data_IF_378124134678
#
_entry.id   IF_378124134678
#
_cell.length_a   1.000
_cell.length_b   1.000
_cell.length_c   1.000
_cell.angle_alpha   90.00
_cell.angle_beta   90.00
_cell.angle_gamma   90.00
#
_symmetry.space_group_name_H-M   'P 1'
#
loop_
_entity.id
_entity.type
_entity.pdbx_description
1 polymer ?
#
# COMPACT_ATOMS: atom_id res chain seq x y z
N UNK A 1 -14.41 5.69 -1.01
CA UNK A 1 -12.53 6.09 -0.20
C UNK A 1 -11.61 4.92 -0.98
N UNK A 2 -10.86 5.85 -1.62
CA UNK A 2 -9.45 5.73 -2.55
C UNK A 2 -8.53 4.70 -1.38
N UNK A 3 -8.51 3.30 -1.83
CA UNK A 3 -7.40 2.11 -0.78
C UNK A 3 -6.10 3.10 -0.93
N UNK A 4 -5.42 4.23 -0.35
CA UNK A 4 -4.43 5.12 -0.94
C UNK A 4 -3.81 5.21 0.31
N UNK A 5 -2.52 5.37 0.29
CA UNK A 5 -1.80 5.98 1.19
C UNK A 5 -1.73 7.70 1.30
N UNK A 6 -2.17 8.16 2.02
CA UNK A 6 -2.18 9.61 2.30
C UNK A 6 -0.51 10.58 1.77
N UNK A 7 -0.03 9.73 2.59
CA UNK A 7 1.42 10.30 2.88
C UNK A 7 2.44 10.13 1.08
N UNK A 8 2.45 8.84 1.07
CA UNK A 8 3.54 8.66 -0.45
C UNK A 8 2.58 8.66 -1.44
N UNK A 9 0.97 8.63 -1.53
CA UNK A 9 0.34 8.34 -2.73
C UNK A 9 0.34 7.41 -3.36
N UNK A 10 0.53 5.98 -2.61
CA UNK A 10 0.46 4.62 -3.11
C UNK A 10 -0.48 4.38 -3.08
N UNK A 11 -0.99 3.80 -4.28
CA UNK A 11 -2.33 3.14 -4.87
C UNK A 11 -2.68 2.04 -4.80
N UNK A 12 -3.70 1.64 -5.65
CA UNK A 12 -3.70 0.50 -6.27
C UNK A 12 -2.96 0.04 -7.74
N UNK A 13 -2.64 -1.06 -7.51
CA UNK A 13 -2.07 -1.02 -8.99
C UNK A 13 -2.22 -2.23 -9.82
N UNK A 14 -2.52 -2.58 -11.00
CA UNK A 14 -3.04 -3.71 -11.83
C UNK A 14 -1.71 -4.19 -12.42
N UNK A 15 -1.44 -5.88 -12.21
CA UNK A 15 -0.34 -6.55 -12.02
C UNK A 15 -0.82 -7.90 -12.69
N UNK A 16 -0.17 -8.77 -13.64
CA UNK A 16 -0.93 -9.90 -13.93
C UNK A 16 0.23 -11.31 -12.94
N UNK A 17 -0.66 -11.66 -12.83
CA UNK A 17 -0.44 -13.13 -11.86
C UNK A 17 0.35 -14.07 -13.05
N UNK A 18 1.31 -14.47 -12.79
CA UNK A 18 2.31 -15.36 -13.25
C UNK A 18 2.08 -16.81 -12.91
N UNK A 19 2.55 -18.18 -13.15
CA UNK A 19 1.87 -19.36 -12.96
C UNK A 19 3.30 -20.30 -13.67
N UNK A 20 4.15 -20.94 -13.10
CA UNK A 20 5.23 -21.60 -13.41
C UNK A 20 4.97 -22.60 -14.03
N UNK A 21 4.48 -23.44 -15.36
CA UNK A 21 4.26 -24.51 -16.16
C UNK A 21 5.55 -24.87 -16.63
N UNK A 22 5.49 -25.99 -16.51
CA UNK A 22 7.05 -26.69 -16.92
C UNK A 22 8.34 -26.38 -17.66
N UNK A 23 8.70 -25.04 -16.20
CA UNK A 23 9.71 -24.51 -16.89
C UNK A 23 9.70 -23.18 -17.13
N UNK A 24 8.31 -22.32 -17.50
CA UNK A 24 8.25 -21.20 -17.90
C UNK A 24 7.41 -20.44 -17.16
N UNK A 25 7.20 -19.07 -16.60
CA UNK A 25 6.54 -18.71 -15.83
C UNK A 25 5.41 -18.12 -17.09
N UNK A 26 4.18 -18.22 -17.51
CA UNK A 26 3.15 -17.98 -18.14
C UNK A 26 2.34 -16.86 -17.35
N UNK A 27 1.97 -15.96 -17.98
CA UNK A 27 1.19 -14.78 -17.34
C UNK A 27 -0.78 -15.47 -17.42
N UNK A 28 -1.38 -15.27 -16.55
CA UNK A 28 -2.28 -15.47 -16.60
C UNK A 28 -3.82 -14.49 -16.42
N UNK A 29 -4.12 -14.66 -15.33
CA UNK A 29 -5.42 -13.08 -15.43
C UNK A 29 -4.73 -11.74 -14.25
N UNK A 30 -5.21 -10.65 -15.28
CA UNK A 30 -4.75 -9.68 -14.72
C UNK A 30 -5.52 -9.12 -12.56
N UNK A 31 -4.62 -9.29 -11.89
CA UNK A 31 -5.36 -8.77 -10.71
C UNK A 31 -5.00 -7.27 -10.39
N UNK A 32 -5.70 -6.71 -9.04
CA UNK A 32 -5.69 -5.67 -8.92
C UNK A 32 -4.54 -5.84 -7.36
N UNK A 33 -3.24 -5.05 -7.27
CA UNK A 33 -2.68 -5.29 -6.16
C UNK A 33 -2.76 -4.02 -5.23
N UNK A 34 -3.30 -4.13 -4.26
CA UNK A 34 -3.67 -3.09 -3.01
C UNK A 34 -2.27 -2.94 -2.09
N UNK A 35 -1.92 -1.74 -2.04
CA UNK A 35 -0.86 -1.42 -0.55
C UNK A 35 -1.43 -1.79 0.44
N UNK A 36 -0.06 -2.53 1.30
CA UNK A 36 -0.91 -2.89 2.44
C UNK A 36 -0.82 -1.81 3.58
N UNK A 37 -2.31 -1.55 3.58
CA UNK A 37 -2.85 -0.73 4.63
C UNK A 37 -2.45 -0.37 6.21
N UNK A 38 -2.12 0.23 7.00
CA UNK A 38 -2.24 -0.14 8.20
C UNK A 38 -2.62 1.20 9.25
N UNK A 39 -2.75 1.20 10.02
CA UNK A 39 -3.35 2.03 11.33
C UNK A 39 -1.97 2.96 11.79
N UNK A 40 -1.88 3.94 11.67
CA UNK A 40 -0.78 4.41 12.46
C UNK A 40 -1.20 5.72 13.57
N UNK A 41 -0.91 5.72 14.81
CA UNK A 41 -1.27 6.85 15.68
C UNK A 41 -0.53 8.18 15.47
N UNK A 42 -1.50 9.51 15.32
CA UNK A 42 -0.64 10.52 15.15
C UNK A 42 -0.50 11.25 16.56
N UNK A 43 0.54 11.46 16.31
CA UNK A 43 0.89 12.58 17.68
C UNK A 43 0.17 13.91 18.15
N UNK A 44 -0.35 14.46 16.79
CA UNK A 44 -1.60 15.46 17.19
C UNK A 44 -2.94 14.81 17.82
N UNK A 45 -2.52 13.33 18.05
CA UNK A 45 -4.03 12.67 18.02
C UNK A 45 -4.82 12.07 16.53
N UNK A 46 -5.72 11.29 17.04
CA UNK A 46 -6.47 10.19 16.37
C UNK A 46 -5.29 9.29 15.46
N UNK A 47 -6.19 8.32 14.45
CA UNK A 47 -5.27 7.03 13.62
C UNK A 47 -5.83 7.60 11.98
N UNK A 48 -4.69 7.56 11.22
CA UNK A 48 -4.60 7.49 9.88
C UNK A 48 -4.25 6.19 9.50
N UNK A 49 -4.83 5.49 8.32
CA UNK A 49 -4.72 4.84 7.27
C UNK A 49 -3.50 5.13 6.82
N UNK A 50 -1.68 4.36 6.63
CA UNK A 50 -1.13 4.53 6.21
C UNK A 50 -0.41 3.17 5.49
N UNK A 51 0.89 3.39 4.78
CA UNK A 51 1.24 2.17 4.06
C UNK A 51 2.43 1.18 4.85
N UNK A 52 2.25 0.04 4.66
CA UNK A 52 3.21 -0.12 5.92
C UNK A 52 4.98 0.12 5.84
N UNK A 53 5.34 0.51 4.22
CA UNK A 53 6.86 1.30 4.28
C UNK A 53 6.52 2.71 4.88
N UNK A 54 5.18 3.29 5.02
CA UNK A 54 5.51 4.77 5.42
C UNK A 54 5.59 4.53 6.98
N UNK A 55 4.89 3.32 7.39
CA UNK A 55 4.94 2.97 8.71
C UNK A 55 6.17 2.84 9.55
N UNK A 56 7.15 2.03 8.68
CA UNK A 56 8.66 1.47 9.06
C UNK A 56 9.31 2.91 8.90
N UNK A 57 9.23 3.57 7.95
CA UNK A 57 9.62 4.53 7.82
C UNK A 57 9.12 5.83 9.09
N UNK A 58 8.68 5.71 9.86
CA UNK A 58 8.23 6.47 11.40
C UNK A 58 7.47 8.09 10.03
N UNK A 59 7.09 7.96 9.12
CA UNK A 59 6.82 9.18 8.22
C UNK A 59 5.31 10.08 8.60
N UNK A 60 5.05 8.98 9.27
CA UNK A 60 3.84 9.66 10.34
C UNK A 60 3.62 10.56 11.39
N UNK A 61 4.86 10.61 12.00
CA UNK A 61 5.40 11.87 12.96
C UNK A 61 5.02 12.93 12.25
N UNK A 62 5.75 13.05 11.65
CA UNK A 62 5.93 14.58 10.92
C UNK A 62 4.25 14.99 9.76
N UNK A 63 3.24 14.45 10.01
CA UNK A 63 2.21 14.40 9.14
C UNK A 63 1.05 14.84 9.65
N UNK A 64 0.93 15.88 9.37
CA UNK A 64 0.30 17.09 9.98
C UNK A 64 -1.20 16.78 8.88
N UNK A 65 -2.34 16.83 9.48
CA UNK A 65 -3.85 16.59 9.28
C UNK A 65 -4.31 18.59 8.37
N UNK A 66 -3.79 18.72 7.48
CA UNK A 66 -4.39 20.28 6.54
C UNK A 66 -5.83 19.74 6.26
#
# INVERSE_FOLDING_TARGET
>A
MAKECPICKKGSQMGVKRVLLRGKYNPTKKVRKYPNLQWATLTAGGRIKICTDCLKKEKYLSYEKK
#
